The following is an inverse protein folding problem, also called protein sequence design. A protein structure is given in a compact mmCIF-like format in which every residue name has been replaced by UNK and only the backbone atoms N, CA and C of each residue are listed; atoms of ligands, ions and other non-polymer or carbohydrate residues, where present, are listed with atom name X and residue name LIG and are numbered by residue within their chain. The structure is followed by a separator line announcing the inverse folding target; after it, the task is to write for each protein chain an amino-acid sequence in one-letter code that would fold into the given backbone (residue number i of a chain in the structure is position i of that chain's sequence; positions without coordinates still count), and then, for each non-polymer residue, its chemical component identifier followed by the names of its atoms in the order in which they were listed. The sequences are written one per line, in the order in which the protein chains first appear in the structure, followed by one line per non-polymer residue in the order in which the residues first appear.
data_IF_188866104406
#
_entry.id   IF_188866104406
#
_cell.length_a   1.000
_cell.length_b   1.000
_cell.length_c   1.000
_cell.angle_alpha   90.00
_cell.angle_beta   90.00
_cell.angle_gamma   90.00
#
_symmetry.space_group_name_H-M   'P 1'
#
loop_
_entity.id
_entity.type
_entity.pdbx_description
1 polymer ?
#
# COMPACT_ATOMS: atom_id res chain seq x y z
N UNK A 1 20.45 16.45 -61.16
CA UNK A 1 19.46 16.32 -59.63
C UNK A 1 20.55 15.52 -58.79
N UNK A 2 20.60 16.28 -57.98
CA UNK A 2 21.39 15.63 -56.32
C UNK A 2 20.48 15.36 -55.27
N UNK A 3 19.98 14.33 -54.85
CA UNK A 3 18.74 14.46 -53.64
C UNK A 3 20.15 14.71 -52.16
N UNK A 4 19.87 15.85 -51.65
CA UNK A 4 20.56 15.99 -49.98
C UNK A 4 19.87 14.86 -49.19
N UNK A 5 20.76 14.49 -48.36
CA UNK A 5 20.18 13.26 -47.30
C UNK A 5 20.35 14.08 -46.12
N UNK A 6 19.39 14.23 -45.36
CA UNK A 6 19.39 14.97 -43.92
C UNK A 6 19.29 14.04 -42.64
N UNK A 7 20.29 13.70 -42.06
CA UNK A 7 20.73 13.10 -41.16
C UNK A 7 19.99 13.79 -39.90
N UNK A 8 18.43 13.72 -39.22
CA UNK A 8 18.20 13.68 -37.98
C UNK A 8 18.62 12.99 -36.85
N UNK A 9 19.61 13.13 -36.19
CA UNK A 9 20.07 12.93 -35.09
C UNK A 9 19.31 12.91 -33.86
N UNK A 10 18.44 12.08 -33.59
CA UNK A 10 17.64 11.28 -32.47
C UNK A 10 18.75 11.11 -31.50
N UNK A 11 18.99 12.20 -30.44
CA UNK A 11 19.20 12.37 -29.26
C UNK A 11 18.12 11.14 -28.31
N UNK A 12 18.64 10.09 -28.04
CA UNK A 12 18.36 9.13 -27.13
C UNK A 12 18.81 9.91 -25.91
N UNK A 13 17.81 10.60 -25.19
CA UNK A 13 18.44 10.77 -23.03
C UNK A 13 18.16 9.57 -22.94
N UNK A 14 18.73 9.20 -22.52
CA UNK A 14 19.39 7.68 -21.01
C UNK A 14 19.12 8.29 -20.04
N UNK A 15 17.85 8.71 -19.44
CA UNK A 15 17.10 8.99 -18.02
C UNK A 15 18.11 7.76 -17.39
N UNK A 16 19.01 8.17 -16.33
CA UNK A 16 19.52 7.26 -15.21
C UNK A 16 17.85 7.08 -14.52
N UNK A 17 17.79 5.70 -14.33
CA UNK A 17 16.67 5.15 -13.33
C UNK A 17 17.56 5.51 -11.56
N UNK A 18 17.19 6.58 -11.17
CA UNK A 18 18.02 7.02 -9.96
C UNK A 18 17.09 5.50 -8.79
N UNK A 19 17.40 4.52 -8.67
CA UNK A 19 16.76 3.52 -7.40
C UNK A 19 16.83 4.68 -6.00
N UNK A 20 15.11 4.90 -6.23
CA UNK A 20 15.20 5.64 -4.25
C UNK A 20 15.66 4.78 -3.51
N UNK A 21 16.85 5.28 -2.55
CA UNK A 21 17.26 4.00 -1.33
C UNK A 21 15.25 3.38 -0.44
N UNK A 22 15.63 2.31 -0.18
CA UNK A 22 14.21 1.93 0.62
C UNK A 22 14.04 2.57 1.67
N UNK A 23 13.02 2.72 2.08
CA UNK A 23 12.12 3.23 3.21
C UNK A 23 12.36 2.67 4.23
N UNK A 24 12.98 3.69 5.41
CA UNK A 24 13.70 3.06 6.42
C UNK A 24 12.96 3.78 8.14
N UNK A 25 11.58 4.61 7.68
CA UNK A 25 11.27 4.74 8.36
C UNK A 25 9.49 4.85 8.40
N UNK A 26 8.99 5.43 9.55
CA UNK A 26 6.94 5.69 9.29
C UNK A 26 6.88 7.58 8.52
N UNK A 27 8.17 8.27 9.14
CA UNK A 27 7.71 9.51 8.27
C UNK A 27 7.88 9.53 6.99
N UNK A 28 9.17 9.03 6.56
CA UNK A 28 9.66 8.61 4.90
C UNK A 28 8.25 7.74 4.35
N UNK A 29 8.02 6.66 4.70
CA UNK A 29 6.76 5.56 4.45
C UNK A 29 5.48 6.48 4.20
N UNK A 30 5.01 7.54 4.95
CA UNK A 30 3.91 8.20 5.18
C UNK A 30 3.93 9.54 4.08
N UNK A 31 5.20 9.65 3.83
CA UNK A 31 5.59 11.00 2.88
C UNK A 31 5.58 10.42 1.44
N UNK A 32 6.01 9.09 1.36
CA UNK A 32 6.42 8.62 -0.14
C UNK A 32 5.30 7.94 -0.19
N UNK A 33 4.55 7.15 0.24
CA UNK A 33 2.52 6.95 -0.03
C UNK A 33 1.97 8.44 -0.54
N UNK A 34 1.66 9.17 0.44
CA UNK A 34 0.96 10.19 0.14
C UNK A 34 1.70 11.14 -0.84
N UNK A 35 2.30 10.94 -1.38
CA UNK A 35 2.70 11.53 -2.57
C UNK A 35 3.06 10.83 -3.82
N UNK A 36 3.11 9.37 -3.61
CA UNK A 36 3.02 8.63 -4.70
C UNK A 36 2.10 8.75 -5.89
N UNK A 37 2.76 8.90 -7.24
CA UNK A 37 2.42 9.24 -8.14
C UNK A 37 1.58 7.56 -9.02
N UNK A 38 0.48 7.24 -9.86
CA UNK A 38 0.58 5.93 -10.34
C UNK A 38 1.49 5.21 -11.40
N UNK A 39 2.22 4.17 -10.73
CA UNK A 39 3.26 3.79 -10.82
C UNK A 39 4.50 3.87 -9.99
N UNK A 40 4.03 4.15 -9.33
CA UNK A 40 5.08 4.42 -7.81
C UNK A 40 5.79 3.03 -7.23
N UNK A 41 6.77 2.73 -7.01
CA UNK A 41 7.07 1.61 -5.92
C UNK A 41 7.61 2.25 -5.21
N UNK A 42 7.11 1.73 -3.72
CA UNK A 42 8.41 2.52 -2.63
C UNK A 42 8.72 0.90 -2.18
N UNK A 43 9.32 0.65 -1.77
CA UNK A 43 10.89 -0.14 -1.19
C UNK A 43 10.59 -0.08 0.48
N UNK A 44 10.18 -0.57 1.34
CA UNK A 44 10.50 -1.01 2.36
C UNK A 44 11.87 -1.75 2.95
N UNK A 45 12.38 -0.96 4.02
CA UNK A 45 13.84 -2.00 4.20
C UNK A 45 13.44 -2.96 5.30
N UNK A 46 14.67 -3.59 5.74
CA UNK A 46 13.87 -4.54 6.40
C UNK A 46 13.72 -3.99 7.86
N UNK A 47 12.90 -4.18 9.09
CA UNK A 47 12.29 -3.65 10.18
C UNK A 47 11.28 -3.20 10.61
N UNK A 48 10.66 -2.74 11.38
CA UNK A 48 9.54 -2.94 11.79
C UNK A 48 8.85 -1.47 12.19
N UNK A 49 7.56 -0.98 11.09
CA UNK A 49 6.97 -0.10 10.81
C UNK A 49 5.77 -0.08 11.24
N UNK A 50 5.73 1.33 12.72
CA UNK A 50 4.57 1.10 13.30
C UNK A 50 3.93 2.38 13.62
N UNK A 51 2.53 2.43 12.53
CA UNK A 51 1.82 3.04 12.13
C UNK A 51 0.95 3.69 12.88
N UNK A 52 0.29 4.95 13.62
CA UNK A 52 0.03 5.63 14.34
C UNK A 52 -1.76 5.58 13.98
N UNK A 53 -1.87 5.33 12.13
CA UNK A 53 -3.30 5.58 11.82
C UNK A 53 -2.87 4.40 10.32
N UNK A 54 -4.51 4.24 9.78
CA UNK A 54 -4.54 3.70 8.50
C UNK A 54 -3.46 4.18 7.45
N UNK A 55 -2.71 3.52 6.79
CA UNK A 55 -1.72 3.87 5.81
C UNK A 55 -2.73 3.88 4.20
N UNK A 56 -3.33 5.07 3.57
CA UNK A 56 -3.96 5.09 2.48
C UNK A 56 -3.21 4.77 1.18
N UNK A 57 -3.59 3.77 0.77
CA UNK A 57 -2.83 3.39 -0.62
C UNK A 57 -3.66 3.93 -1.97
N UNK A 58 -3.14 5.28 -2.76
CA UNK A 58 -3.29 5.39 -3.60
C UNK A 58 -3.13 4.74 -5.03
N UNK A 59 -3.94 4.68 -6.08
CA UNK A 59 -3.89 4.14 -7.31
C UNK A 59 -3.01 4.07 -7.82
N UNK A 60 -2.27 2.88 -8.38
CA UNK A 60 -1.09 2.42 -8.84
C UNK A 60 -0.18 2.26 -8.33
N UNK A 61 0.05 2.32 -6.39
CA UNK A 61 1.27 1.96 -6.42
C UNK A 61 1.12 0.51 -5.71
N UNK A 62 2.83 0.16 -6.26
CA UNK A 62 3.57 -0.60 -5.20
C UNK A 62 4.11 -0.66 -4.02
N UNK A 63 3.23 -1.48 -3.04
CA UNK A 63 4.23 -1.28 -1.70
C UNK A 63 4.53 -2.72 -0.94
N UNK A 64 5.77 -2.49 -1.10
CA UNK A 64 7.09 -3.93 -1.63
C UNK A 64 8.14 -3.88 -0.24
N UNK A 65 8.11 -5.40 1.01
CA UNK A 65 9.08 -5.37 1.85
C UNK A 65 10.43 -5.99 1.49
N UNK A 66 11.20 -6.01 2.06
CA UNK A 66 12.86 -6.81 1.87
C UNK A 66 12.31 -8.15 2.33
N UNK A 67 11.13 -8.64 2.87
CA UNK A 67 10.47 -10.17 3.05
C UNK A 67 9.93 -10.32 3.69
N UNK A 68 8.96 -11.34 3.80
CA UNK A 68 8.15 -11.72 5.05
C UNK A 68 9.12 -11.86 6.55
N UNK A 69 8.97 -11.54 7.36
CA UNK A 69 9.54 -12.05 8.87
C UNK A 69 10.44 -10.75 9.03
N UNK A 70 11.15 -10.12 7.53
CA UNK A 70 12.31 -8.68 7.64
C UNK A 70 11.32 -7.53 7.63
N UNK A 71 10.61 -7.21 6.89
CA UNK A 71 9.65 -5.85 6.83
C UNK A 71 8.15 -6.18 7.90
N UNK A 72 7.88 -5.31 8.74
CA UNK A 72 7.03 -5.63 9.27
C UNK A 72 6.37 -4.56 9.75
N UNK A 73 5.06 -4.20 9.10
CA UNK A 73 4.19 -3.49 9.13
C UNK A 73 3.32 -3.55 10.62
N UNK A 74 2.76 -2.65 11.29
CA UNK A 74 2.37 -3.12 12.74
C UNK A 74 1.69 -1.65 13.31
N UNK A 75 0.87 -1.47 14.19
CA UNK A 75 0.26 -0.68 14.63
C UNK A 75 1.46 0.23 15.70
N UNK A 76 1.27 0.91 16.49
CA UNK A 76 1.33 2.06 17.05
C UNK A 76 1.19 1.28 18.74
N UNK A 77 1.25 1.51 20.04
CA UNK A 77 -0.01 1.30 21.08
C UNK A 77 -1.09 2.63 21.64
N UNK A 78 -0.78 3.31 20.88
CA UNK A 78 -1.63 4.64 21.05
C UNK A 78 -2.38 4.47 20.23
N UNK A 79 -2.79 3.44 19.13
CA UNK A 79 -3.87 3.49 18.36
C UNK A 79 -4.27 2.06 18.34
N UNK A 80 -5.65 2.07 18.55
CA UNK A 80 -6.65 0.98 18.60
C UNK A 80 -7.87 1.08 17.75
N UNK A 81 -8.48 -0.54 17.31
CA UNK A 81 -9.40 -0.07 16.57
C UNK A 81 -10.42 0.06 17.99
N UNK A 82 -11.91 0.37 17.72
CA UNK A 82 -12.99 0.81 18.41
C UNK A 82 -13.95 -0.62 18.54
N UNK A 83 -13.20 -1.53 19.13
CA UNK A 83 -14.34 -2.48 19.32
C UNK A 83 -15.97 -2.78 19.25
N UNK A 84 -16.23 -1.77 19.59
CA UNK A 84 -18.13 -1.05 19.59
C UNK A 84 -18.67 -1.21 18.29
N UNK A 85 -17.65 -0.93 17.35
CA UNK A 85 -17.83 -0.67 15.94
C UNK A 85 -17.75 -1.60 14.83
N UNK A 86 -17.77 -2.86 15.41
CA UNK A 86 -17.73 -4.78 15.26
C UNK A 86 -19.14 -5.41 16.05
N UNK A 87 -20.13 -6.07 15.12
CA UNK A 87 -20.04 -6.62 13.90
C UNK A 87 -20.14 -4.97 12.98
N UNK A 88 -19.75 -4.91 11.99
CA UNK A 88 -20.57 -4.08 11.74
C UNK A 88 -21.73 -4.11 10.58
N UNK A 89 -22.47 -3.14 10.19
CA UNK A 89 -23.66 -3.43 9.30
C UNK A 89 -23.73 -4.97 8.06
N UNK A 90 -22.75 -4.69 7.48
CA UNK A 90 -22.06 -5.32 6.63
C UNK A 90 -22.45 -5.25 5.11
N UNK A 91 -24.19 -4.38 5.49
CA UNK A 91 -24.80 -4.06 3.95
C UNK A 91 -24.63 -2.10 3.73
N UNK A 92 -24.36 -1.81 4.84
CA UNK A 92 -24.79 0.02 4.92
C UNK A 92 -22.66 0.18 4.91
N UNK A 93 -21.99 -0.22 3.91
CA UNK A 93 -20.64 0.43 3.85
C UNK A 93 -20.44 1.99 4.01
N UNK A 94 -21.59 2.96 4.37
CA UNK A 94 -21.09 4.72 5.12
C UNK A 94 -20.57 4.22 6.08
N UNK A 95 -21.28 3.18 6.64
CA UNK A 95 -21.25 2.74 8.61
C UNK A 95 -19.77 2.05 9.25
N UNK A 96 -19.26 1.48 8.14
CA UNK A 96 -17.81 0.90 7.89
C UNK A 96 -16.49 1.78 8.72
N UNK A 97 -16.69 1.28 9.89
CA UNK A 97 -15.72 1.55 10.81
C UNK A 97 -14.16 1.16 9.87
N UNK A 98 -13.77 2.26 8.97
CA UNK A 98 -12.55 1.99 8.46
C UNK A 98 -11.33 2.14 9.15
N UNK A 99 -11.11 3.50 10.16
CA UNK A 99 -10.31 3.27 10.70
C UNK A 99 -9.28 2.36 11.54
N UNK A 100 -9.86 1.15 11.89
CA UNK A 100 -9.36 0.23 12.86
C UNK A 100 -8.57 -0.90 10.98
N UNK A 101 -8.14 -0.41 10.29
CA UNK A 101 -7.88 -0.83 9.29
C UNK A 101 -6.22 -0.88 9.13
N UNK A 102 -4.82 -1.39 9.31
CA UNK A 102 -3.61 -1.19 9.03
C UNK A 102 -3.28 -0.46 7.71
N UNK A 103 -3.79 -1.10 6.50
CA UNK A 103 -3.81 -0.50 4.99
C UNK A 103 -5.01 -0.26 4.70
N UNK A 104 -5.34 0.68 3.92
CA UNK A 104 -6.72 0.97 3.58
C UNK A 104 -6.04 1.01 1.72
N UNK A 105 -7.27 0.31 0.72
CA UNK A 105 -6.83 0.63 -0.80
C UNK A 105 -7.63 2.10 -0.65
N UNK A 106 -7.04 3.39 -1.08
CA UNK A 106 -8.56 3.94 -1.44
C UNK A 106 -9.99 3.58 -1.96
N UNK A 107 -11.02 4.30 -2.14
CA UNK A 107 -11.91 3.66 -2.58
C UNK A 107 -11.92 3.76 -4.20
N UNK A 108 -12.64 2.88 -5.29
CA UNK A 108 -12.31 3.09 -6.60
C UNK A 108 -10.80 3.08 -7.47
N UNK A 109 -9.84 2.51 -6.41
CA UNK A 109 -8.28 2.90 -6.53
C UNK A 109 -8.51 1.62 -7.63
N UNK A 110 -7.23 1.32 -8.41
CA UNK A 110 -6.69 0.59 -9.08
C UNK A 110 -5.24 0.20 -9.24
N UNK A 111 -4.51 -1.06 -9.71
CA UNK A 111 -3.59 -1.32 -9.92
C UNK A 111 -2.70 -1.16 -8.17
N UNK A 112 -3.30 -1.54 -7.43
CA UNK A 112 -2.58 -1.92 -6.04
C UNK A 112 -1.72 -2.93 -5.92
N UNK A 113 -0.06 -2.97 -5.92
CA UNK A 113 0.19 -4.38 -5.35
C UNK A 113 1.14 -3.95 -3.89
N UNK A 114 0.65 -5.25 -3.06
CA UNK A 114 1.61 -5.21 -2.03
C UNK A 114 1.81 -6.27 -1.76
N UNK A 115 3.56 -6.64 -1.14
CA UNK A 115 4.30 -7.79 -0.76
C UNK A 115 5.38 -7.72 0.12
N UNK A 116 5.84 -9.15 -0.20
CA UNK A 116 7.03 -9.06 0.52
C UNK A 116 6.95 -8.34 2.28
N UNK A 117 5.94 -8.34 2.37
CA UNK A 117 6.06 -8.53 4.30
C UNK A 117 5.34 -8.93 5.21
N UNK A 118 5.30 -8.65 6.19
CA UNK A 118 4.04 -9.32 7.08
C UNK A 118 3.51 -7.99 7.93
N UNK A 119 2.17 -8.26 8.16
CA UNK A 119 0.74 -7.42 8.85
C UNK A 119 1.10 -8.41 10.16
N UNK A 120 0.99 -7.00 11.07
CA UNK A 120 0.52 -7.68 12.15
C UNK A 120 -0.13 -6.25 13.41
N UNK A 121 -1.60 -6.81 13.80
CA UNK A 121 -2.42 -5.93 14.54
C UNK A 121 -3.11 -6.07 15.74
N UNK A 122 -2.61 -6.76 16.33
CA UNK A 122 -3.48 -6.96 17.37
C UNK A 122 -4.77 -6.59 18.40
N UNK A 123 -4.48 -5.33 18.33
CA UNK A 123 -5.66 -4.35 18.46
C UNK A 123 -6.75 -3.33 17.36
N UNK A 124 -6.34 -3.73 16.29
CA UNK A 124 -6.38 -3.64 14.55
C UNK A 124 -7.97 -4.76 14.51
N UNK A 125 -9.06 -3.55 13.92
CA UNK A 125 -9.84 -4.92 12.85
C UNK A 125 -9.06 -5.63 12.21
N UNK A 126 -8.49 -5.29 11.11
CA UNK A 126 -8.02 -6.17 10.35
C UNK A 126 -6.61 -5.47 9.37
N UNK A 127 -6.28 -5.92 8.33
CA UNK A 127 -4.61 -6.05 8.03
C UNK A 127 -5.20 -4.54 6.50
N UNK A 128 -5.66 -5.43 5.66
CA UNK A 128 -5.85 -4.57 4.35
C UNK A 128 -7.86 -4.43 4.41
N UNK A 129 -7.38 -2.95 3.99
CA UNK A 129 -9.46 -2.68 3.50
C UNK A 129 -9.29 -2.54 2.12
N UNK A 130 -10.21 -2.87 1.17
CA UNK A 130 -10.21 -2.62 -0.04
C UNK A 130 -11.72 -2.29 -0.25
N UNK A 131 -12.65 -1.31 -1.07
CA UNK A 131 -13.86 -0.86 -1.78
C UNK A 131 -13.69 -0.88 -3.05
N UNK A 132 -14.23 -1.80 -4.17
CA UNK A 132 -14.26 -1.14 -5.61
C UNK A 132 -13.26 -1.15 -6.21
N UNK A 133 -12.44 -1.32 -5.29
CA UNK A 133 -10.31 -1.72 -6.10
C UNK A 133 -10.62 -2.82 -7.19
N UNK A 134 -10.06 -2.36 -8.30
CA UNK A 134 -9.36 -3.02 -9.77
C UNK A 134 -8.01 -3.66 -9.26
N UNK A 135 -7.71 -4.72 -10.21
CA UNK A 135 -6.05 -5.35 -10.35
C UNK A 135 -5.64 -5.31 -8.55
N UNK A 136 -5.97 -5.59 -7.68
CA UNK A 136 -5.37 -5.93 -6.44
C UNK A 136 -4.32 -7.03 -6.70
N UNK A 137 -3.38 -6.62 -6.68
CA UNK A 137 -1.91 -7.64 -6.16
C UNK A 137 -1.78 -7.48 -5.02
N UNK A 138 -2.20 -8.59 -4.14
CA UNK A 138 -1.89 -9.29 -2.81
C UNK A 138 -1.03 -10.39 -2.43
N UNK A 139 0.00 -10.26 -2.22
CA UNK A 139 1.67 -11.42 -2.87
C UNK A 139 2.69 -12.01 -2.24
N UNK A 140 2.84 -12.78 -1.36
CA UNK A 140 4.03 -13.09 -0.56
C UNK A 140 4.11 -12.11 0.75
N UNK A 141 2.86 -12.01 1.44
CA UNK A 141 2.12 -11.65 2.61
C UNK A 141 2.17 -12.94 4.00
N UNK A 142 2.25 -12.17 4.70
CA UNK A 142 2.39 -13.12 6.17
C UNK A 142 1.07 -11.91 6.71
N UNK A 143 0.02 -12.78 7.13
CA UNK A 143 -0.94 -11.54 7.61
C UNK A 143 -1.46 -12.25 9.25
N UNK A 144 -1.27 -11.70 10.34
CA UNK A 144 -1.55 -12.39 11.76
C UNK A 144 -1.73 -11.45 12.92
N UNK A 145 -2.48 -12.17 13.50
CA UNK A 145 -3.50 -10.95 14.80
C UNK A 145 -4.13 -10.46 14.80
N UNK A 146 -4.98 -10.18 13.78
CA UNK A 146 -6.14 -9.08 13.88
C UNK A 146 -7.58 -9.40 14.50
N UNK A 147 -8.31 -8.48 14.69
CA UNK A 147 -9.68 -9.10 15.90
C UNK A 147 -11.03 -9.95 14.64
N UNK A 148 -10.64 -9.16 13.03
CA UNK A 148 -11.98 -9.84 12.49
C UNK A 148 -11.19 -10.31 11.24
N UNK A 149 -10.41 -9.78 10.48
CA UNK A 149 -10.28 -10.34 9.12
C UNK A 149 -8.76 -10.04 9.01
N UNK A 150 -7.80 -10.83 7.69
CA UNK A 150 -7.20 -10.24 7.58
C UNK A 150 -6.82 -9.63 6.05
N UNK A 151 -7.83 -9.75 4.91
CA UNK A 151 -8.20 -8.50 4.15
C UNK A 151 -9.91 -8.90 4.26
N UNK A 152 -10.34 -7.92 3.74
CA UNK A 152 -11.51 -7.18 3.66
C UNK A 152 -11.79 -6.83 2.24
N UNK A 153 -12.39 -6.98 1.67
CA UNK A 153 -12.50 -6.29 0.23
C UNK A 153 -14.15 -6.05 -0.53
N UNK A 154 -14.34 -5.24 -0.93
CA UNK A 154 -16.05 -5.36 -1.11
C UNK A 154 -15.79 -4.77 -2.99
N UNK A 155 -16.85 -5.31 -4.02
CA UNK A 155 -17.17 -4.93 -5.03
C UNK A 155 -15.99 -5.20 -6.17
N UNK A 156 -14.94 -5.55 -6.08
CA UNK A 156 -13.40 -5.64 -6.43
C UNK A 156 -14.35 -6.55 -8.06
N UNK A 157 -13.44 -5.34 -8.98
CA UNK A 157 -13.85 -5.33 -10.34
C UNK A 157 -12.79 -5.77 -10.96
#
# INVERSE_FOLDING_TARGET
MHPAIISTTFLLSTAALSLAAPVRTITELATAVKTAQPGTTVELAAGTFRLTQPLDLPTGLTLTGAGIGKTIITHADSWRANHATLPDPETNHEKFDRSGYLLRCQNDAGNIAISQLTLTGPALHGAIFGMANHDLHLHHLHIENFHFSGIRTYAIN
#
